data_IF_467906460665
#
_entry.id   IF_467906460665
#
_cell.length_a   1.000
_cell.length_b   1.000
_cell.length_c   1.000
_cell.angle_alpha   90.00
_cell.angle_beta   90.00
_cell.angle_gamma   90.00
#
_symmetry.space_group_name_H-M   'P 1'
#
loop_
_entity.id
_entity.type
_entity.pdbx_description
1 polymer ?
#
# COMPACT_ATOMS: atom_id res chain seq x y z
N UNK A 1 4.61 -6.29 15.75
CA UNK A 1 5.65 -5.53 16.06
C UNK A 1 5.04 -4.18 16.28
N UNK A 2 4.83 -3.46 16.90
CA UNK A 2 3.87 -2.03 17.41
C UNK A 2 5.02 -1.06 17.80
N UNK A 3 5.00 -0.33 18.59
CA UNK A 3 5.52 0.71 18.97
C UNK A 3 7.07 0.66 19.64
N UNK A 4 7.29 -0.78 19.86
CA UNK A 4 8.50 -1.14 20.46
C UNK A 4 9.42 -0.94 19.68
N UNK A 5 9.71 -0.45 18.52
CA UNK A 5 11.25 -0.33 17.99
C UNK A 5 10.99 1.57 18.73
N UNK A 6 9.87 2.11 19.26
CA UNK A 6 10.12 3.78 18.81
C UNK A 6 9.32 3.85 20.67
N UNK A 7 9.29 2.73 21.09
CA UNK A 7 8.79 3.17 22.36
C UNK A 7 7.46 4.06 22.88
N UNK A 8 7.36 4.77 23.95
CA UNK A 8 5.80 5.53 23.42
C UNK A 8 6.51 6.65 22.84
N UNK A 9 7.26 6.98 22.19
CA UNK A 9 7.39 8.23 21.26
C UNK A 9 6.92 7.70 19.54
N UNK A 10 5.88 7.01 19.58
CA UNK A 10 5.45 6.30 18.39
C UNK A 10 4.25 5.42 18.46
N UNK A 11 3.08 5.93 17.84
CA UNK A 11 1.82 5.71 17.64
C UNK A 11 1.60 5.13 16.40
N UNK A 12 0.68 3.78 16.55
CA UNK A 12 0.32 3.63 15.06
C UNK A 12 -1.03 3.45 14.93
N UNK A 13 -1.63 4.55 14.02
CA UNK A 13 -3.06 4.92 13.64
C UNK A 13 -3.52 4.54 12.10
N UNK A 14 -4.48 3.62 12.37
CA UNK A 14 -4.93 3.07 11.16
C UNK A 14 -6.39 3.15 11.45
N UNK A 15 -7.32 3.70 10.57
CA UNK A 15 -6.79 4.79 9.73
C UNK A 15 -5.89 6.06 9.64
N UNK A 16 -5.11 6.43 9.13
CA UNK A 16 -4.72 7.68 9.88
C UNK A 16 -5.58 9.07 9.70
N UNK A 17 -5.34 10.01 10.48
CA UNK A 17 -5.96 10.93 10.98
C UNK A 17 -6.13 11.99 10.12
N UNK A 18 -6.35 11.82 8.51
CA UNK A 18 -6.41 12.53 7.33
C UNK A 18 -7.67 13.31 7.08
N UNK A 19 -7.94 14.06 6.95
CA UNK A 19 -9.47 14.79 6.21
C UNK A 19 -9.12 13.76 4.78
N UNK A 20 -10.66 14.40 4.03
CA UNK A 20 -11.03 13.62 2.84
C UNK A 20 -10.12 13.87 2.01
N UNK A 21 -9.81 15.35 2.01
CA UNK A 21 -9.25 15.92 0.84
C UNK A 21 -7.37 15.25 0.86
N UNK A 22 -7.19 15.30 1.47
CA UNK A 22 -5.99 14.84 2.05
C UNK A 22 -5.67 13.43 1.60
N UNK A 23 -6.28 12.59 2.09
CA UNK A 23 -6.24 11.20 1.89
C UNK A 23 -6.89 10.97 0.07
N UNK A 24 -7.67 11.66 -0.79
CA UNK A 24 -7.66 11.60 -2.23
C UNK A 24 -6.47 12.06 -2.49
N UNK A 25 -5.95 13.46 -2.22
CA UNK A 25 -4.68 13.29 -2.69
C UNK A 25 -3.64 12.32 -2.67
N UNK A 26 -3.23 11.90 -1.41
CA UNK A 26 -2.66 10.92 -1.00
C UNK A 26 -2.57 9.47 -1.95
N UNK A 27 -3.94 9.29 -1.79
CA UNK A 27 -3.95 7.78 -2.66
C UNK A 27 -3.52 8.33 -4.38
N UNK A 28 -4.18 9.69 -4.73
CA UNK A 28 -4.35 9.70 -6.12
C UNK A 28 -2.35 9.88 -6.09
N UNK A 29 -1.12 10.12 -5.60
CA UNK A 29 -0.11 10.32 -5.79
C UNK A 29 0.29 9.17 -5.35
N UNK A 30 -0.21 7.95 -4.69
CA UNK A 30 0.30 6.67 -4.39
C UNK A 30 -0.03 5.66 -6.02
N UNK A 31 -1.03 6.11 -6.32
CA UNK A 31 -1.40 5.42 -7.16
C UNK A 31 0.03 5.66 -8.87
N UNK A 32 -0.34 7.29 -8.60
CA UNK A 32 0.98 7.92 -9.59
C UNK A 32 2.01 7.43 -9.72
N UNK A 33 2.43 7.13 -8.36
CA UNK A 33 4.45 6.48 -7.92
C UNK A 33 4.14 5.30 -8.65
N UNK A 34 3.08 4.21 -7.77
CA UNK A 34 2.47 2.93 -8.53
C UNK A 34 2.89 2.53 -10.10
N UNK A 35 2.34 2.97 -10.90
CA UNK A 35 1.87 3.05 -12.48
C UNK A 35 3.67 4.14 -12.79
N UNK A 36 4.33 4.85 -12.30
CA UNK A 36 5.89 5.26 -13.07
C UNK A 36 6.42 4.19 -13.02
N UNK A 37 6.20 3.27 -11.31
CA UNK A 37 7.81 2.71 -11.15
C UNK A 37 6.79 1.07 -12.15
N UNK A 38 5.92 1.44 -12.52
CA UNK A 38 5.61 -0.47 -13.66
C UNK A 38 5.25 -1.59 -12.24
N UNK A 39 5.01 -0.85 -11.35
CA UNK A 39 4.51 -1.92 -9.86
C UNK A 39 3.29 -2.52 -10.66
N UNK A 40 3.60 -4.08 -10.08
CA UNK A 40 2.21 -4.98 -10.81
C UNK A 40 1.42 -5.64 -9.18
N UNK A 41 0.50 -6.12 -8.78
CA UNK A 41 0.04 -6.53 -7.44
C UNK A 41 0.33 -5.56 -6.21
N UNK A 42 1.11 -6.28 -5.23
CA UNK A 42 0.71 -5.42 -3.96
C UNK A 42 2.00 -4.45 -3.64
N UNK A 43 1.68 -3.44 -3.31
CA UNK A 43 2.57 -2.37 -2.68
C UNK A 43 2.20 -1.31 -1.26
N UNK A 44 3.53 -1.07 -1.03
CA UNK A 44 3.15 -0.10 0.17
C UNK A 44 3.82 0.78 -0.15
N UNK A 45 3.58 1.97 -0.52
CA UNK A 45 3.82 3.35 -0.59
C UNK A 45 3.87 4.45 0.43
N UNK A 46 5.18 4.52 0.89
CA UNK A 46 5.49 5.23 2.50
C UNK A 46 5.83 6.74 2.31
N UNK A 47 5.21 7.62 2.82
CA UNK A 47 5.29 9.04 3.04
C UNK A 47 5.17 10.10 4.01
N UNK A 48 5.96 10.65 4.20
CA UNK A 48 6.27 11.85 5.49
C UNK A 48 5.30 12.65 4.83
N UNK A 49 4.84 13.15 5.94
CA UNK A 49 3.44 14.33 5.81
C UNK A 49 4.05 15.61 6.49
N UNK A 50 3.99 16.97 5.71
CA UNK A 50 4.22 17.94 6.06
C UNK A 50 3.14 18.94 5.93
N UNK A 51 2.22 19.00 6.69
CA UNK A 51 0.75 19.61 6.91
C UNK A 51 1.15 21.28 6.61
N UNK A 52 1.80 21.62 6.99
CA UNK A 52 2.01 23.08 6.53
C UNK A 52 3.24 23.27 5.75
N UNK A 53 3.56 22.34 5.26
CA UNK A 53 4.90 22.56 4.26
C UNK A 53 4.69 21.95 3.15
N UNK A 54 5.33 21.24 2.79
CA UNK A 54 6.00 20.80 1.56
C UNK A 54 4.60 19.35 1.12
N UNK A 55 3.86 18.94 2.03
CA UNK A 55 2.45 17.99 1.94
C UNK A 55 3.24 16.87 2.03
N UNK A 56 2.58 16.08 1.61
CA UNK A 56 3.69 14.25 0.88
C UNK A 56 4.85 14.39 0.20
N UNK A 57 5.77 13.73 0.92
CA UNK A 57 6.95 13.34 0.35
C UNK A 57 7.02 11.76 0.26
N UNK A 58 7.27 11.29 -0.55
CA UNK A 58 7.26 9.63 -0.96
C UNK A 58 8.47 9.45 -0.21
N UNK A 59 8.92 8.46 0.63
CA UNK A 59 9.56 7.97 1.42
C UNK A 59 10.26 6.93 0.91
N UNK A 60 10.00 5.79 0.46
CA UNK A 60 9.46 4.43 0.08
C UNK A 60 8.93 3.83 -0.75
N UNK A 61 8.83 2.64 -1.72
CA UNK A 61 8.20 1.99 -2.07
C UNK A 61 8.00 0.55 -1.36
N UNK A 62 7.52 -0.17 -1.35
CA UNK A 62 7.81 -1.94 -1.07
C UNK A 62 7.10 -2.75 -1.57
N UNK A 63 7.39 -3.16 -2.35
CA UNK A 63 6.71 -4.23 -3.40
C UNK A 63 6.48 -5.72 -2.63
N UNK A 64 7.21 -5.87 -1.48
CA UNK A 64 6.85 -7.04 -0.67
C UNK A 64 6.57 -6.74 0.86
N UNK A 65 5.63 -6.05 1.37
CA UNK A 65 5.22 -5.34 2.50
C UNK A 65 5.26 -7.17 3.32
N UNK A 66 5.06 -6.70 4.58
CA UNK A 66 4.78 -7.49 5.45
C UNK A 66 3.80 -8.05 5.00
N UNK A 67 3.15 -9.44 5.48
CA UNK A 67 1.72 -10.13 4.78
C UNK A 67 1.09 -11.80 5.89
N UNK A 68 0.94 -10.53 7.41
CA UNK A 68 0.78 -11.34 8.66
C UNK A 68 -0.76 -10.69 8.59
N UNK A 69 -1.37 -11.45 9.36
CA UNK A 69 -2.61 -10.89 10.02
C UNK A 69 -2.85 -9.45 10.41
N UNK A 70 -1.23 -10.04 11.23
CA UNK A 70 -1.38 -7.87 11.84
C UNK A 70 -0.71 -7.52 11.40
N UNK A 71 0.04 -7.40 9.87
CA UNK A 71 0.73 -6.46 9.28
C UNK A 71 0.27 -5.00 8.80
N UNK A 72 0.82 -4.37 8.56
CA UNK A 72 0.32 -3.20 7.98
C UNK A 72 -0.07 -3.08 7.00
N UNK A 73 0.08 -3.94 5.85
CA UNK A 73 -0.29 -3.80 4.61
C UNK A 73 -2.12 -4.13 4.49
N UNK A 74 -1.86 -5.24 5.16
CA UNK A 74 -3.35 -5.96 5.23
C UNK A 74 -4.35 -5.62 6.40
N UNK A 75 -3.68 -4.93 7.19
CA UNK A 75 -4.42 -3.75 7.98
C UNK A 75 -5.26 -2.46 7.48
N UNK A 76 -4.29 -2.04 6.81
CA UNK A 76 -4.88 -0.79 5.60
C UNK A 76 -5.82 -1.02 5.25
N UNK A 77 -5.94 -2.15 3.99
CA UNK A 77 -7.07 -3.10 3.79
C UNK A 77 -8.20 -3.25 4.30
N UNK A 78 -8.04 -3.81 5.47
CA UNK A 78 -9.27 -4.40 6.15
C UNK A 78 -9.62 -3.12 6.40
N UNK A 79 -9.09 -1.91 7.14
CA UNK A 79 -9.78 -0.40 7.20
C UNK A 79 -10.28 0.67 6.10
N UNK A 80 -10.08 -0.40 5.00
CA UNK A 80 -10.82 0.10 3.79
C UNK A 80 -11.74 -1.17 3.26
N UNK A 81 -12.16 -1.45 3.78
CA UNK A 81 -13.31 -2.58 3.77
C UNK A 81 -13.37 -3.82 2.86
N UNK A 82 -11.71 -4.06 3.04
CA UNK A 82 -11.40 -5.69 2.40
C UNK A 82 -10.91 -6.39 3.44
N UNK A 83 -11.46 -7.33 3.48
CA UNK A 83 -11.15 -8.36 4.28
C UNK A 83 -9.54 -9.51 4.11
N UNK A 84 -8.94 -9.88 4.86
CA UNK A 84 -7.92 -10.57 4.62
C UNK A 84 -7.94 -11.84 3.55
N UNK A 85 -9.00 -12.88 3.46
CA UNK A 85 -8.98 -13.48 2.87
C UNK A 85 -9.56 -12.70 1.28
N UNK A 86 -10.85 -11.93 1.13
CA UNK A 86 -10.25 -11.26 0.01
C UNK A 86 -9.28 -10.36 -0.57
N UNK A 87 -8.21 -10.23 0.00
CA UNK A 87 -7.33 -9.42 -0.35
C UNK A 87 -6.11 -10.74 -0.87
N UNK A 88 -6.13 -11.79 0.00
CA UNK A 88 -5.64 -12.94 -0.66
C UNK A 88 -5.98 -13.59 -2.38
N UNK A 89 -7.19 -13.72 -2.28
CA UNK A 89 -7.60 -14.02 -3.61
C UNK A 89 -7.50 -12.58 -4.79
N UNK A 90 -7.74 -11.06 -4.36
CA UNK A 90 -7.43 -10.43 -5.50
C UNK A 90 -5.96 -10.86 -5.85
N UNK A 91 -5.01 -10.64 -5.00
CA UNK A 91 -3.78 -11.13 -5.28
C UNK A 91 -3.32 -11.96 -6.55
N UNK A 92 -4.12 -12.87 -5.44
CA UNK A 92 -3.54 -14.32 -6.63
C UNK A 92 -4.59 -13.95 -8.11
N UNK A 93 -5.38 -13.44 -8.15
CA UNK A 93 -6.06 -13.41 -9.40
C UNK A 93 -5.27 -12.18 -10.52
N UNK A 94 -4.73 -11.05 -9.71
CA UNK A 94 -3.37 -10.27 -10.23
C UNK A 94 -2.12 -11.10 -11.09
N UNK A 95 -2.28 -12.06 -10.15
CA UNK A 95 -0.42 -12.80 -10.41
C UNK A 95 -0.69 -13.92 -11.77
N UNK A 96 -2.32 -14.62 -11.40
CA UNK A 96 -2.54 -15.33 -12.36
C UNK A 96 -2.89 -14.59 -13.85
N UNK A 97 -3.64 -13.24 -14.40
CA UNK A 97 -3.56 -12.41 -15.22
C UNK A 97 -2.15 -11.78 -15.72
N UNK A 98 -0.95 -11.75 -14.60
CA UNK A 98 -0.04 -10.97 -15.34
C UNK A 98 0.67 -12.27 -16.08
N UNK A 99 0.72 -13.35 -15.08
CA UNK A 99 1.05 -14.91 -15.65
C UNK A 99 0.76 -15.01 -17.44
N UNK A 100 -1.01 -14.66 -16.97
CA UNK A 100 -1.53 -15.14 -18.54
C UNK A 100 -0.31 -14.32 -19.58
N UNK A 101 -0.41 -12.49 -19.46
CA UNK A 101 -0.50 -11.74 -20.36
C UNK A 101 1.41 -12.30 -20.66
N UNK A 102 2.18 -12.56 -20.00
CA UNK A 102 3.77 -12.60 -20.23
C UNK A 102 3.73 -13.87 -20.80
N UNK A 103 2.99 -15.00 -20.69
CA UNK A 103 2.89 -16.05 -21.60
C UNK A 103 2.19 -15.61 -23.07
N UNK A 104 1.32 -15.51 -23.15
CA UNK A 104 1.16 -14.46 -24.13
C UNK A 104 1.51 -14.12 -25.30
N UNK A 105 2.84 -12.83 -24.63
CA UNK A 105 4.14 -12.48 -25.34
C UNK A 105 4.87 -13.27 -25.55
N UNK A 106 5.21 -13.98 -24.95
CA UNK A 106 6.50 -15.35 -25.48
C UNK A 106 6.05 -16.12 -25.80
N UNK A 107 4.53 -16.16 -25.93
CA UNK A 107 4.55 -17.55 -26.65
C UNK A 107 4.19 -16.57 -28.26
N UNK A 108 5.04 -17.89 -29.29
CA UNK A 108 5.03 -17.14 -30.61
C UNK A 108 4.96 -18.09 -31.61
#
# INVERSE_FOLDING_TARGET
YDDYYFHDSAKLVVPAHLDIQEIAQLQALAIRIYLALRVEGMARVDFFYEKDGRGFLCNEVNTIPGFTPISMYPKMWEASGLAYPDLIDRLVDLALARHARKRHKTSR
#
